data_IF_501348015023
#
_entry.id   IF_501348015023
#
_cell.length_a   1.000
_cell.length_b   1.000
_cell.length_c   1.000
_cell.angle_alpha   90.00
_cell.angle_beta   90.00
_cell.angle_gamma   90.00
#
_symmetry.space_group_name_H-M   'P 1'
#
loop_
_entity.id
_entity.type
_entity.pdbx_description
1 polymer ?
#
# COMPACT_ATOMS: atom_id res chain seq x y z
N UNK A 1 -17.47 -0.06 11.90
CA UNK A 1 -16.22 0.72 12.00
C UNK A 1 -16.80 1.54 10.49
N UNK A 2 -16.45 2.81 10.07
CA UNK A 2 -17.30 3.99 9.52
C UNK A 2 -16.20 3.56 8.13
N UNK A 3 -16.31 3.08 7.22
CA UNK A 3 -15.81 2.19 5.86
C UNK A 3 -14.80 3.53 5.21
N UNK A 4 -13.96 3.82 4.37
CA UNK A 4 -13.91 5.21 3.42
C UNK A 4 -14.26 4.62 1.68
N UNK A 5 -15.50 5.56 1.40
CA UNK A 5 -16.15 5.51 0.45
C UNK A 5 -14.99 5.87 -1.23
N UNK A 6 -15.21 4.99 -1.94
CA UNK A 6 -14.48 5.00 -3.27
C UNK A 6 -14.92 6.50 -3.90
N UNK A 7 -13.15 6.81 -3.93
CA UNK A 7 -13.97 8.51 -4.86
C UNK A 7 -14.12 8.49 -6.29
N UNK A 8 -14.20 7.47 -6.84
CA UNK A 8 -14.67 6.92 -8.01
C UNK A 8 -16.35 6.66 -8.52
N UNK A 9 -16.56 5.92 -7.30
CA UNK A 9 -17.51 4.89 -7.35
C UNK A 9 -18.21 4.98 -5.67
N UNK A 10 -19.45 6.38 -5.35
CA UNK A 10 -19.94 6.53 -4.19
C UNK A 10 -20.81 5.49 -3.73
N UNK A 11 -21.19 4.54 -4.86
CA UNK A 11 -22.09 2.91 -4.26
C UNK A 11 -21.25 2.12 -3.81
N UNK A 12 -19.84 1.87 -3.44
CA UNK A 12 -18.93 0.83 -3.18
C UNK A 12 -17.70 2.08 -2.28
N UNK A 13 -17.05 0.50 -1.20
CA UNK A 13 -16.09 1.37 -0.27
C UNK A 13 -14.28 1.47 -1.35
N UNK A 14 -14.22 2.04 -1.07
CA UNK A 14 -12.19 2.07 -1.38
C UNK A 14 -12.06 0.44 -1.63
N UNK A 15 -11.74 -0.26 -0.04
CA UNK A 15 -11.69 -1.72 -0.63
C UNK A 15 -12.12 -2.51 -1.52
N UNK A 16 -13.48 -2.33 -1.55
CA UNK A 16 -14.22 -3.22 -2.55
C UNK A 16 -13.94 -2.69 -3.99
N UNK A 17 -13.80 -1.46 -3.62
CA UNK A 17 -13.15 -1.38 -5.82
C UNK A 17 -11.33 -2.00 -5.97
N UNK A 18 -10.51 -1.67 -4.62
CA UNK A 18 -9.29 -2.49 -4.81
C UNK A 18 -9.85 -4.35 -5.35
N UNK A 19 -10.07 -4.75 -4.11
CA UNK A 19 -10.40 -6.17 -4.34
C UNK A 19 -11.14 -6.50 -5.69
N UNK A 20 -11.83 -5.48 -6.33
CA UNK A 20 -12.46 -5.96 -7.52
C UNK A 20 -11.75 -5.55 -8.51
N UNK A 21 -10.90 -4.32 -8.78
CA UNK A 21 -9.77 -4.22 -9.41
C UNK A 21 -8.44 -5.28 -9.88
N UNK A 22 -8.13 -5.86 -9.00
CA UNK A 22 -7.36 -6.87 -9.09
C UNK A 22 -7.77 -7.97 -7.96
N UNK A 23 -7.86 -9.72 -9.48
CA UNK A 23 -7.90 -10.54 -8.74
C UNK A 23 -7.80 -11.51 -7.47
N UNK A 24 -6.99 -10.62 -6.64
CA UNK A 24 -6.17 -10.57 -5.65
C UNK A 24 -5.76 -8.95 -5.42
N UNK A 25 -6.37 -8.34 -4.16
CA UNK A 25 -5.51 -7.01 -4.11
C UNK A 25 -4.07 -7.71 -3.34
N UNK A 26 -3.34 -7.29 -4.13
CA UNK A 26 -2.27 -7.49 -3.74
C UNK A 26 -1.34 -6.49 -3.20
N UNK A 27 -1.02 -6.71 -2.51
CA UNK A 27 0.01 -5.88 -1.12
C UNK A 27 1.33 -6.19 -1.68
N UNK A 28 2.07 -5.41 -1.76
CA UNK A 28 3.34 -5.22 -2.18
C UNK A 28 4.46 -5.05 -1.05
N UNK A 29 5.71 -6.21 -1.28
CA UNK A 29 6.70 -6.05 -0.35
C UNK A 29 7.36 -4.61 -0.55
N UNK A 30 7.77 -3.76 0.64
CA UNK A 30 8.51 -2.80 0.86
C UNK A 30 9.84 -3.10 0.71
N UNK A 31 10.58 -3.09 -0.15
CA UNK A 31 12.28 -3.73 -0.78
C UNK A 31 12.96 -2.49 -1.22
N UNK A 32 12.59 -1.76 -2.28
CA UNK A 32 13.55 -1.01 -3.35
C UNK A 32 14.23 0.39 -2.54
N UNK A 33 13.76 0.50 -1.57
CA UNK A 33 14.22 2.06 -0.78
C UNK A 33 13.49 3.14 -1.41
N UNK A 34 12.43 3.02 -2.13
CA UNK A 34 11.84 4.00 -2.88
C UNK A 34 11.26 5.17 -2.07
N UNK A 35 11.56 5.30 -0.79
CA UNK A 35 10.74 6.56 0.21
C UNK A 35 11.29 5.93 1.52
N UNK A 36 10.64 7.05 2.24
CA UNK A 36 11.17 7.30 3.77
C UNK A 36 11.10 6.16 4.10
N UNK A 37 9.86 5.28 4.33
CA UNK A 37 9.74 4.08 4.83
C UNK A 37 10.93 3.10 5.18
N UNK A 38 11.81 3.27 3.96
CA UNK A 38 13.07 2.43 4.24
C UNK A 38 13.76 1.99 5.63
N UNK A 39 13.72 3.64 5.95
CA UNK A 39 15.11 3.71 7.40
C UNK A 39 13.99 3.13 8.30
N UNK A 40 12.87 2.78 8.37
CA UNK A 40 11.92 1.85 9.31
C UNK A 40 11.86 0.91 9.39
N UNK A 41 11.73 0.46 8.05
CA UNK A 41 11.17 -1.23 7.86
C UNK A 41 12.58 -2.28 7.71
N UNK A 42 13.84 -1.14 6.88
CA UNK A 42 14.98 -2.16 6.73
C UNK A 42 16.10 -1.84 7.58
N UNK A 43 16.25 -0.73 8.28
CA UNK A 43 17.73 -0.47 9.14
C UNK A 43 16.60 -0.69 10.87
N UNK A 44 15.62 -0.09 11.18
CA UNK A 44 15.00 -0.16 12.59
C UNK A 44 14.03 -1.03 12.78
N UNK A 45 13.51 -2.28 11.65
CA UNK A 45 12.66 -2.80 11.48
C UNK A 45 11.32 -2.68 12.62
N UNK A 46 10.37 -0.96 12.16
CA UNK A 46 9.84 -0.68 12.56
C UNK A 46 8.74 -1.23 11.33
N UNK A 47 7.50 -1.91 12.17
CA UNK A 47 6.20 -2.38 10.93
C UNK A 47 5.86 -0.68 10.46
N UNK A 48 6.03 -0.71 8.61
CA UNK A 48 5.78 0.52 7.78
C UNK A 48 4.57 0.09 7.02
N UNK A 49 3.61 0.72 6.44
CA UNK A 49 3.07 0.84 5.10
C UNK A 49 2.96 2.00 4.54
N UNK A 50 3.21 2.10 2.82
CA UNK A 50 3.37 2.67 1.83
C UNK A 50 1.84 2.77 1.05
N UNK A 51 1.08 4.02 0.92
CA UNK A 51 -0.48 4.12 0.56
C UNK A 51 -0.67 5.44 -0.63
N UNK A 52 -0.50 4.40 -1.52
CA UNK A 52 -0.99 5.15 -3.50
C UNK A 52 -2.11 4.93 -4.05
N UNK A 53 -2.65 6.05 -4.34
CA UNK A 53 -3.86 5.92 -5.37
C UNK A 53 -3.39 6.11 -6.48
N UNK A 54 -3.45 5.29 -7.43
CA UNK A 54 -2.63 5.18 -8.26
C UNK A 54 -2.28 3.56 -9.35
N UNK A 55 -1.78 3.46 -10.68
CA UNK A 55 -1.72 1.99 -11.03
C UNK A 55 -0.02 2.14 -11.44
N UNK A 56 0.55 1.52 -11.62
CA UNK A 56 2.14 1.15 -11.89
C UNK A 56 2.98 1.99 -11.16
N UNK A 57 4.60 1.73 -11.73
CA UNK A 57 5.74 2.33 -10.99
C UNK A 57 6.00 3.97 -10.81
N UNK A 58 5.01 4.66 -11.74
CA UNK A 58 4.82 5.79 -11.36
C UNK A 58 4.41 6.64 -12.12
N UNK A 59 4.34 8.17 -12.71
CA UNK A 59 3.37 8.62 -13.33
C UNK A 59 4.46 9.94 -14.32
N UNK A 60 3.89 9.66 -15.83
CA UNK A 60 4.68 10.42 -17.22
C UNK A 60 5.63 11.64 -16.54
N UNK A 61 5.25 12.54 -15.98
CA UNK A 61 5.71 13.78 -15.43
C UNK A 61 6.92 13.73 -14.45
N UNK A 62 7.13 12.51 -13.48
CA UNK A 62 8.05 12.83 -12.55
C UNK A 62 8.69 13.06 -12.17
N UNK A 63 9.56 14.10 -11.34
CA UNK A 63 10.80 14.78 -11.30
C UNK A 63 10.92 15.67 -12.71
N UNK A 64 10.22 16.29 -13.34
CA UNK A 64 9.93 17.15 -14.32
C UNK A 64 9.38 18.81 -13.83
N UNK A 65 9.76 19.17 -14.68
CA UNK A 65 8.85 20.96 -14.60
C UNK A 65 7.39 20.94 -14.91
N UNK A 66 6.51 19.45 -14.78
CA UNK A 66 5.45 19.63 -15.27
C UNK A 66 4.78 18.89 -13.98
N UNK A 67 5.57 18.15 -13.32
CA UNK A 67 4.96 18.41 -11.90
C UNK A 67 4.58 19.33 -11.16
N UNK A 68 3.45 20.07 -11.40
CA UNK A 68 3.03 21.25 -11.10
C UNK A 68 1.20 21.18 -10.19
N UNK A 69 0.49 22.31 -9.50
CA UNK A 69 -0.59 21.88 -8.85
C UNK A 69 -1.81 21.75 -9.98
N UNK A 70 -1.26 22.99 -11.56
CA UNK A 70 -2.28 22.15 -12.53
C UNK A 70 -2.87 21.24 -13.07
N UNK A 71 -1.51 20.50 -13.22
CA UNK A 71 -1.33 18.86 -13.41
C UNK A 71 -2.48 18.04 -12.89
N UNK A 72 -2.45 18.38 -11.95
CA UNK A 72 -2.85 17.49 -10.38
C UNK A 72 -4.73 18.34 -10.05
N UNK A 73 -4.81 19.74 -10.59
CA UNK A 73 -6.06 19.95 -10.37
C UNK A 73 -6.39 19.56 -11.73
N UNK A 74 -6.00 19.32 -12.92
CA UNK A 74 -6.67 19.43 -14.37
C UNK A 74 -6.76 17.45 -14.56
N UNK A 75 -5.80 17.32 -13.77
CA UNK A 75 -5.19 15.68 -15.28
C UNK A 75 -5.13 14.47 -14.00
N UNK A 76 -4.35 14.87 -12.79
CA UNK A 76 -4.44 13.45 -11.67
C UNK A 76 -5.33 13.52 -11.10
N UNK A 77 -6.13 14.64 -10.47
CA UNK A 77 -7.32 14.09 -9.15
C UNK A 77 -8.02 15.19 -9.38
N UNK A 78 -8.71 15.73 -10.82
CA UNK A 78 -9.71 16.35 -10.54
C UNK A 78 -10.63 16.85 -9.33
N UNK A 79 -10.94 17.56 -8.69
CA UNK A 79 -11.52 17.71 -7.56
C UNK A 79 -10.94 17.02 -5.98
N UNK A 80 -9.94 16.84 -6.06
CA UNK A 80 -9.18 16.03 -5.17
C UNK A 80 -9.82 14.85 -4.15
N UNK A 81 -10.57 14.25 -5.01
CA UNK A 81 -11.77 13.36 -4.66
C UNK A 81 -10.43 11.92 -3.55
N UNK A 82 -9.88 11.66 -4.64
CA UNK A 82 -8.99 10.72 -3.82
C UNK A 82 -8.09 10.94 -3.50
N UNK A 83 -7.37 12.37 -3.14
CA UNK A 83 -6.65 12.85 -1.95
C UNK A 83 -7.15 12.94 -0.54
N UNK A 84 -8.78 13.66 -0.82
CA UNK A 84 -9.06 12.82 0.12
C UNK A 84 -9.59 11.57 0.82
N UNK A 85 -10.04 10.59 -0.06
CA UNK A 85 -9.79 9.20 0.34
C UNK A 85 -8.37 8.56 0.58
N UNK A 86 -7.38 8.81 0.31
CA UNK A 86 -5.56 8.53 0.78
C UNK A 86 -5.83 9.08 2.01
N UNK A 87 -6.05 10.84 2.07
CA UNK A 87 -5.90 11.06 3.57
C UNK A 87 -6.78 10.95 5.00
N UNK A 88 -8.01 10.36 4.28
CA UNK A 88 -8.81 9.79 5.48
C UNK A 88 -8.74 8.10 5.54
N UNK A 89 -7.65 7.53 4.89
CA UNK A 89 -7.68 6.10 5.09
C UNK A 89 -6.20 6.09 6.10
N UNK A 90 -4.97 6.98 5.39
CA UNK A 90 -3.94 7.06 6.47
C UNK A 90 -4.67 7.25 7.47
N UNK A 91 -5.17 8.65 8.01
CA UNK A 91 -5.75 9.19 9.20
C UNK A 91 -6.42 8.31 10.18
N UNK A 92 -7.05 7.37 9.62
CA UNK A 92 -7.84 5.85 10.02
C UNK A 92 -6.77 4.83 10.74
N UNK A 93 -5.84 4.61 10.05
CA UNK A 93 -5.25 3.80 10.35
C UNK A 93 -4.11 3.88 11.40
N UNK A 94 -4.02 4.98 11.51
CA UNK A 94 -2.85 5.74 12.29
C UNK A 94 -3.78 6.05 13.88
N UNK A 95 -5.09 6.36 13.67
CA UNK A 95 -6.13 6.55 14.58
C UNK A 95 -6.38 4.64 15.20
N UNK A 96 -6.26 3.94 14.79
CA UNK A 96 -5.84 2.44 15.14
C UNK A 96 -5.02 2.49 15.52
N UNK A 97 -3.59 2.70 15.81
CA UNK A 97 -2.75 2.59 16.28
C UNK A 97 -2.38 3.49 17.37
N UNK A 98 -3.05 4.21 17.28
CA UNK A 98 -3.05 5.46 18.46
C UNK A 98 -3.30 4.94 19.89
N UNK A 99 -2.65 5.27 20.89
CA UNK A 99 -3.03 4.62 22.32
C UNK A 99 -4.33 4.50 22.92
N UNK A 100 -5.56 3.96 21.95
CA UNK A 100 -6.75 3.23 22.94
C UNK A 100 -6.16 2.37 23.54
N UNK A 101 -6.57 2.21 24.84
CA UNK A 101 -6.43 1.39 25.83
C UNK A 101 -6.02 -0.10 25.63
N UNK A 102 -6.22 -0.47 24.37
CA UNK A 102 -5.41 -1.89 23.62
C UNK A 102 -4.79 -1.66 22.78
N UNK A 103 -3.63 -1.90 22.45
CA UNK A 103 -2.92 -1.74 21.30
C UNK A 103 -3.86 -3.13 20.50
N UNK A 104 -4.60 -2.60 19.25
CA UNK A 104 -4.38 -4.03 18.23
C UNK A 104 -3.08 -4.70 17.41
N UNK A 105 -1.89 -4.31 18.87
CA UNK A 105 -1.14 -4.89 18.66
C UNK A 105 -0.89 -6.65 18.72
N UNK A 106 -2.19 -7.24 18.96
CA UNK A 106 -2.41 -8.65 18.85
C UNK A 106 -2.77 -8.49 17.09
N UNK A 107 -1.61 -8.29 16.62
CA UNK A 107 -1.27 -9.26 14.97
C UNK A 107 -1.01 -10.47 16.20
N UNK A 108 -1.54 -11.68 16.05
CA UNK A 108 -1.26 -12.59 16.07
C UNK A 108 0.06 -12.70 15.24
N UNK A 109 1.24 -13.58 15.00
CA UNK A 109 2.11 -13.73 13.90
C UNK A 109 1.15 -13.59 12.38
N UNK A 110 1.45 -12.70 11.61
CA UNK A 110 0.10 -12.57 10.52
C UNK A 110 0.15 -13.74 9.93
N UNK A 111 -1.23 -14.41 9.73
CA UNK A 111 -1.76 -15.60 9.07
C UNK A 111 -0.14 -15.92 8.20
N UNK A 112 -0.60 -14.52 7.55
CA UNK A 112 0.70 -14.28 6.21
C UNK A 112 1.96 -13.94 6.20
N UNK A 113 2.53 -13.82 7.32
CA UNK A 113 4.52 -14.38 7.54
C UNK A 113 4.67 -15.31 7.46
N UNK A 114 4.13 -15.83 7.85
CA UNK A 114 4.38 -18.11 8.12
C UNK A 114 4.24 -17.64 6.29
N UNK A 115 3.22 -17.88 5.82
CA UNK A 115 2.53 -18.32 4.29
C UNK A 115 3.50 -17.41 3.53
N UNK A 116 4.04 -16.13 3.80
CA UNK A 116 4.91 -15.34 2.86
C UNK A 116 6.41 -15.76 2.88
N UNK A 117 7.11 -16.69 3.76
CA UNK A 117 8.06 -17.07 4.51
C UNK A 117 7.79 -18.35 3.64
N UNK A 118 7.11 -19.11 3.83
CA UNK A 118 6.34 -20.35 2.95
C UNK A 118 6.63 -20.35 1.42
N UNK A 119 6.31 -19.02 0.99
CA UNK A 119 6.56 -19.11 -0.56
C UNK A 119 7.68 -18.13 -0.85
N UNK A 120 8.56 -17.42 -0.51
CA UNK A 120 9.74 -17.16 -0.28
C UNK A 120 10.36 -18.35 -0.38
N UNK A 121 10.68 -19.43 0.64
CA UNK A 121 11.16 -20.95 0.76
C UNK A 121 10.84 -21.59 -0.32
N UNK A 122 9.57 -21.54 -1.14
CA UNK A 122 9.29 -22.49 -2.13
C UNK A 122 9.90 -21.85 -3.39
N UNK A 123 10.00 -20.40 -3.74
CA UNK A 123 10.25 -20.41 -4.91
C UNK A 123 11.84 -19.75 -5.04
N UNK A 124 12.90 -19.96 -3.73
CA UNK A 124 14.02 -20.17 -3.96
C UNK A 124 14.48 -22.09 -3.85
N UNK A 125 13.79 -22.56 -3.64
CA UNK A 125 13.74 -23.97 -3.58
C UNK A 125 13.93 -24.22 -5.12
N UNK A 126 12.71 -23.49 -5.62
CA UNK A 126 12.82 -24.17 -7.45
C UNK A 126 13.84 -23.04 -8.25
N UNK A 127 14.34 -22.03 -7.91
CA UNK A 127 15.41 -21.32 -8.67
C UNK A 127 16.83 -22.58 -8.26
N UNK A 128 16.67 -23.00 -7.35
CA UNK A 128 17.99 -23.84 -7.09
C UNK A 128 17.70 -24.93 -7.54
N UNK A 129 17.04 -25.93 -7.69
CA UNK A 129 16.70 -27.22 -8.43
C UNK A 129 16.81 -26.47 -10.42
N UNK A 130 16.67 -25.40 -11.05
CA UNK A 130 17.16 -25.12 -12.36
C UNK A 130 18.80 -24.56 -12.33
N UNK A 131 19.29 -24.64 -10.96
CA UNK A 131 20.99 -24.27 -11.42
C UNK A 131 21.76 -25.55 -11.52
N UNK A 132 21.33 -26.81 -10.90
CA UNK A 132 21.56 -28.17 -11.44
C UNK A 132 21.37 -29.03 -12.43
N UNK A 133 20.82 -28.53 -13.04
CA UNK A 133 20.51 -29.07 -14.12
C UNK A 133 21.46 -28.82 -15.68
#
# INVERSE_FOLDING_TARGET
>A
MIEVQDPDNSSQTAYDSWVKSNASPNIQRLGNGGSDYAAFVQHVGIPSTNLIFGEGPGYPVYHSLYDDFVRVEKFADPGFCRHVAASTTTARRSWCFSPSTTLHATMPPPPHYTESLSEEKFHLMNEHEEVLM
#
